data_IF_946633595055
#
_entry.id   IF_946633595055
#
_cell.length_a   1.000
_cell.length_b   1.000
_cell.length_c   1.000
_cell.angle_alpha   90.00
_cell.angle_beta   90.00
_cell.angle_gamma   90.00
#
_symmetry.space_group_name_H-M   'P 1'
#
loop_
_entity.id
_entity.type
_entity.pdbx_description
1 polymer ?
#
# COMPACT_ATOMS: atom_id res chain seq x y z
N UNK A 1 -53.28 10.56 51.25
CA UNK A 1 -52.99 9.38 51.09
C UNK A 1 -53.69 9.87 49.32
N UNK A 2 -53.43 11.35 48.80
CA UNK A 2 -53.86 11.26 47.15
C UNK A 2 -52.99 11.94 46.81
N UNK A 3 -52.29 12.51 47.21
CA UNK A 3 -50.98 13.52 46.48
C UNK A 3 -49.99 12.63 45.58
N UNK A 4 -50.02 11.10 46.33
CA UNK A 4 -49.49 10.09 45.56
C UNK A 4 -49.96 9.44 44.23
N UNK A 5 -50.47 9.95 44.04
CA UNK A 5 -51.63 9.40 42.28
C UNK A 5 -51.13 9.95 41.76
N UNK A 6 -51.64 10.86 41.99
CA UNK A 6 -51.34 12.27 40.74
C UNK A 6 -49.95 12.19 40.42
N UNK A 7 -49.10 12.43 40.94
CA UNK A 7 -47.60 12.54 40.85
C UNK A 7 -46.95 10.75 40.19
N UNK A 8 -47.73 9.47 40.22
CA UNK A 8 -47.56 8.37 39.71
C UNK A 8 -47.95 8.26 38.13
N UNK A 9 -49.16 9.25 38.03
CA UNK A 9 -50.04 9.66 36.88
C UNK A 9 -49.34 10.41 35.76
N UNK A 10 -48.68 11.60 36.48
CA UNK A 10 -47.88 12.59 35.88
C UNK A 10 -46.55 11.78 35.63
N UNK A 11 -45.58 11.04 36.23
CA UNK A 11 -44.69 10.22 35.75
C UNK A 11 -44.43 9.46 34.38
N UNK A 12 -46.13 8.44 34.70
CA UNK A 12 -46.38 7.86 33.95
C UNK A 12 -46.75 8.08 31.90
N UNK A 13 -47.22 9.82 32.36
CA UNK A 13 -47.74 10.29 31.07
C UNK A 13 -46.11 10.85 30.44
N UNK A 14 -45.03 11.45 31.19
CA UNK A 14 -44.14 12.05 30.82
C UNK A 14 -42.82 10.46 30.52
N UNK A 15 -43.06 9.31 30.97
CA UNK A 15 -42.44 8.12 30.57
C UNK A 15 -43.19 7.71 29.21
N UNK A 16 -44.55 7.97 28.83
CA UNK A 16 -45.13 7.67 27.55
C UNK A 16 -44.82 8.67 26.21
N UNK A 17 -44.81 10.06 26.80
CA UNK A 17 -44.15 10.79 25.95
C UNK A 17 -42.74 11.13 25.28
N UNK A 18 -42.12 10.62 26.72
CA UNK A 18 -40.50 10.91 26.31
C UNK A 18 -40.18 9.32 25.67
N UNK A 19 -40.41 8.24 25.68
CA UNK A 19 -40.53 6.87 25.43
C UNK A 19 -39.39 6.68 24.08
N UNK A 20 -39.81 7.56 23.22
CA UNK A 20 -39.04 7.58 22.09
C UNK A 20 -37.26 8.48 21.77
N UNK A 21 -37.62 9.57 23.22
CA UNK A 21 -36.47 10.34 23.17
C UNK A 21 -34.65 9.94 23.12
N UNK A 22 -34.92 8.41 24.60
CA UNK A 22 -34.03 7.84 24.81
C UNK A 22 -33.46 6.86 23.94
N UNK A 23 -34.22 6.10 22.71
CA UNK A 23 -34.16 5.53 21.56
C UNK A 23 -33.19 5.83 20.46
N UNK A 24 -33.74 7.08 20.54
CA UNK A 24 -33.79 8.56 19.08
C UNK A 24 -32.02 8.86 19.90
N UNK A 25 -31.72 9.23 21.08
CA UNK A 25 -30.93 9.56 21.59
C UNK A 25 -29.30 8.67 21.34
N UNK A 26 -29.89 7.54 21.98
CA UNK A 26 -29.02 6.31 21.98
C UNK A 26 -28.80 5.75 20.11
N UNK A 27 -29.51 5.86 19.27
CA UNK A 27 -29.42 6.13 17.80
C UNK A 27 -28.30 7.06 17.42
N UNK A 28 -28.40 8.05 17.66
CA UNK A 28 -27.40 9.34 17.60
C UNK A 28 -26.41 9.21 18.10
N UNK A 29 -26.30 8.60 18.99
CA UNK A 29 -24.76 8.61 19.79
C UNK A 29 -23.76 7.74 19.23
N UNK A 30 -24.88 6.18 18.46
CA UNK A 30 -24.42 4.92 18.39
C UNK A 30 -23.46 5.35 16.71
N UNK A 31 -24.57 6.18 15.92
CA UNK A 31 -24.00 6.23 14.99
C UNK A 31 -22.89 7.60 14.50
N UNK A 32 -23.04 8.97 15.41
CA UNK A 32 -21.76 10.11 15.81
C UNK A 32 -20.49 9.18 16.04
N UNK A 33 -20.87 8.56 17.75
CA UNK A 33 -19.92 8.09 18.18
C UNK A 33 -19.39 7.03 17.41
N UNK A 34 -19.66 6.29 16.70
CA UNK A 34 -19.10 4.56 16.70
C UNK A 34 -18.88 4.86 15.28
N UNK A 35 -20.32 4.82 14.45
CA UNK A 35 -20.47 4.44 13.49
C UNK A 35 -19.57 5.30 12.59
N UNK A 36 -19.82 6.62 12.33
CA UNK A 36 -18.95 7.53 11.85
C UNK A 36 -17.22 7.51 11.97
N UNK A 37 -16.84 7.25 13.35
CA UNK A 37 -15.58 7.20 13.70
C UNK A 37 -14.72 5.68 12.59
N UNK A 38 -15.86 5.11 12.74
CA UNK A 38 -15.03 3.56 12.05
C UNK A 38 -14.97 3.84 10.88
N UNK A 39 -15.91 4.60 9.82
CA UNK A 39 -16.22 4.80 8.40
C UNK A 39 -15.02 5.68 8.01
N UNK A 40 -14.96 6.50 9.07
CA UNK A 40 -13.38 7.54 9.06
C UNK A 40 -11.70 6.78 9.17
N UNK A 41 -12.06 5.61 10.20
CA UNK A 41 -11.17 5.24 10.35
C UNK A 41 -10.76 4.20 9.92
N UNK A 42 -11.53 3.74 8.75
CA UNK A 42 -11.10 2.36 7.66
C UNK A 42 -10.95 3.39 6.73
N UNK A 43 -11.31 4.57 6.02
CA UNK A 43 -10.72 5.36 4.75
C UNK A 43 -9.23 5.79 5.36
N UNK A 44 -8.52 6.10 6.22
CA UNK A 44 -7.82 6.63 6.64
C UNK A 44 -6.40 5.53 6.36
N UNK A 45 -7.18 4.59 7.19
CA UNK A 45 -6.57 2.90 6.88
C UNK A 45 -6.20 2.54 5.21
N UNK A 46 -7.13 2.82 4.66
CA UNK A 46 -7.01 2.34 3.20
C UNK A 46 -6.13 3.34 2.21
N UNK A 47 -6.49 4.49 2.86
CA UNK A 47 -5.50 5.75 2.03
C UNK A 47 -4.24 5.26 2.40
N UNK A 48 -3.78 5.24 3.72
CA UNK A 48 -2.07 4.86 4.22
C UNK A 48 -1.67 3.78 3.85
N UNK A 49 -2.62 2.61 3.27
CA UNK A 49 -2.15 1.04 2.85
C UNK A 49 -2.05 1.63 1.10
N UNK A 50 -2.69 2.39 0.58
CA UNK A 50 -2.51 3.02 -0.58
C UNK A 50 -1.58 4.39 -1.24
N UNK A 51 -0.88 4.58 -0.24
CA UNK A 51 0.42 5.43 -0.12
C UNK A 51 1.76 4.77 0.14
N UNK A 52 1.62 4.19 1.10
CA UNK A 52 2.96 3.27 1.67
C UNK A 52 3.04 2.05 0.88
N UNK A 53 1.96 1.44 -0.19
CA UNK A 53 2.51 0.75 -1.48
C UNK A 53 2.86 1.74 -2.38
N UNK A 54 2.54 2.58 -3.43
CA UNK A 54 3.03 3.05 -4.25
C UNK A 54 4.53 3.65 -4.08
N UNK A 55 4.37 3.99 -2.87
CA UNK A 55 5.61 5.02 -2.32
C UNK A 55 6.87 3.16 -2.03
N UNK A 56 6.59 2.50 -1.63
CA UNK A 56 7.20 1.03 -1.62
C UNK A 56 7.45 0.97 -2.74
N UNK A 57 6.73 0.34 -3.98
CA UNK A 57 7.21 0.81 -5.27
C UNK A 57 8.17 1.01 -5.99
N UNK A 58 7.90 2.73 -5.38
CA UNK A 58 8.65 3.52 -6.35
C UNK A 58 9.91 2.99 -6.11
N UNK A 59 10.25 3.59 -4.89
CA UNK A 59 11.17 3.39 -4.35
C UNK A 59 12.08 2.02 -4.47
N UNK A 60 11.08 0.77 -4.42
CA UNK A 60 11.71 -0.49 -4.95
C UNK A 60 12.15 -0.38 -6.06
N UNK A 61 10.89 -0.04 -7.14
CA UNK A 61 11.59 0.18 -8.36
C UNK A 61 12.69 0.79 -9.01
N UNK A 62 13.11 2.38 -8.53
CA UNK A 62 13.73 2.99 -8.70
C UNK A 62 15.23 2.28 -7.91
N UNK A 63 15.44 1.58 -7.07
CA UNK A 63 16.43 1.31 -6.46
C UNK A 63 17.12 -0.05 -7.72
N UNK A 64 16.07 -0.72 -7.62
CA UNK A 64 15.95 -2.22 -8.60
C UNK A 64 16.63 -1.80 -9.75
N UNK A 65 15.84 -0.53 -10.28
CA UNK A 65 16.54 -0.30 -11.85
C UNK A 65 18.11 0.00 -11.43
N UNK A 66 18.52 1.33 -10.53
CA UNK A 66 19.85 1.40 -10.39
C UNK A 66 20.85 0.66 -9.77
N UNK A 67 20.82 -0.69 -9.17
CA UNK A 67 21.36 -1.87 -8.79
C UNK A 67 21.10 -2.87 -10.23
N UNK A 68 20.45 -2.62 -10.77
CA UNK A 68 20.40 -3.78 -11.98
C UNK A 68 21.08 -2.69 -13.14
N UNK A 69 21.67 -1.91 -13.16
CA UNK A 69 21.60 -1.24 -14.40
C UNK A 69 23.16 -0.95 -13.82
N UNK A 70 23.80 -0.88 -12.40
CA UNK A 70 24.62 -1.23 -12.09
C UNK A 70 26.05 -2.26 -12.21
N UNK A 71 24.86 -3.18 -12.03
CA UNK A 71 25.11 -4.91 -12.17
C UNK A 71 25.57 -5.19 -13.30
N UNK A 72 24.43 -4.68 -14.15
CA UNK A 72 24.35 -4.83 -15.50
C UNK A 72 25.76 -4.50 -16.32
N UNK A 73 26.42 -2.83 -16.48
CA UNK A 73 27.64 -2.63 -16.72
C UNK A 73 28.53 -3.10 -16.67
N UNK A 74 28.89 -3.44 -14.69
CA UNK A 74 29.60 -3.78 -14.42
C UNK A 74 30.15 -5.76 -15.32
N UNK A 75 28.88 -6.16 -15.50
CA UNK A 75 28.77 -7.43 -16.37
C UNK A 75 29.57 -7.24 -17.69
N UNK A 76 28.75 -6.48 -18.24
CA UNK A 76 29.24 -5.93 -19.68
C UNK A 76 30.46 -5.62 -20.00
N UNK A 77 31.01 -4.71 -18.85
CA UNK A 77 32.91 -4.72 -19.07
C UNK A 77 33.25 -5.48 -18.71
N UNK A 78 32.92 -6.19 -17.51
CA UNK A 78 34.17 -7.93 -17.68
C UNK A 78 33.89 -8.78 -19.01
N UNK A 79 32.67 -8.61 -19.65
CA UNK A 79 32.27 -9.19 -20.73
C UNK A 79 33.60 -8.68 -21.90
N UNK A 80 33.28 -7.74 -22.19
CA UNK A 80 34.23 -6.67 -23.01
C UNK A 80 36.02 -6.78 -22.89
N UNK A 81 36.24 -6.70 -21.42
CA UNK A 81 37.49 -7.16 -20.90
C UNK A 81 37.80 -8.67 -21.74
N UNK A 82 36.98 -9.35 -21.22
CA UNK A 82 37.55 -10.84 -21.84
C UNK A 82 37.64 -10.99 -23.40
N UNK A 83 36.24 -10.11 -24.38
CA UNK A 83 36.86 -10.06 -25.27
C UNK A 83 37.68 -9.68 -26.32
N UNK A 84 38.30 -8.84 -25.34
CA UNK A 84 39.77 -7.72 -26.00
C UNK A 84 41.05 -9.11 -25.86
N UNK A 85 40.74 -9.61 -24.40
CA UNK A 85 41.85 -10.52 -24.22
C UNK A 85 41.94 -11.73 -25.29
N UNK A 86 40.90 -12.20 -25.52
CA UNK A 86 40.60 -13.50 -26.70
C UNK A 86 40.56 -12.80 -28.29
N UNK A 87 40.84 -11.51 -28.46
CA UNK A 87 40.85 -11.18 -29.88
C UNK A 87 39.63 -10.75 -30.39
N UNK A 88 38.47 -10.99 -30.20
CA UNK A 88 37.14 -11.19 -30.13
C UNK A 88 36.52 -9.73 -30.61
N UNK A 89 37.27 -9.10 -31.10
CA UNK A 89 36.81 -7.66 -30.78
C UNK A 89 35.45 -7.45 -31.81
N UNK A 90 35.50 -8.17 -32.78
CA UNK A 90 34.09 -8.30 -33.30
C UNK A 90 33.00 -8.36 -32.93
N UNK A 91 33.01 -9.37 -31.95
CA UNK A 91 31.88 -9.32 -30.87
C UNK A 91 31.37 -8.10 -30.17
N UNK A 92 32.03 -7.13 -29.74
CA UNK A 92 31.75 -6.16 -28.75
C UNK A 92 30.55 -4.81 -29.33
N UNK A 93 30.72 -4.86 -30.91
CA UNK A 93 29.40 -3.98 -30.98
C UNK A 93 28.12 -4.75 -31.61
N UNK A 94 28.45 -6.41 -31.23
CA UNK A 94 27.00 -7.20 -31.45
C UNK A 94 26.24 -7.30 -29.85
N UNK A 95 27.60 -7.93 -28.56
CA UNK A 95 26.95 -7.57 -27.54
C UNK A 95 26.04 -6.54 -27.00
N UNK A 96 26.53 -5.54 -27.49
CA UNK A 96 25.66 -4.08 -27.38
C UNK A 96 24.50 -4.14 -27.57
N UNK A 97 23.96 -4.86 -28.88
CA UNK A 97 23.02 -4.54 -29.35
C UNK A 97 21.63 -5.79 -29.57
N UNK A 98 22.86 -7.03 -29.72
CA UNK A 98 22.01 -8.58 -29.29
C UNK A 98 21.84 -8.92 -27.76
N UNK A 99 20.57 -8.85 -27.04
CA UNK A 99 20.79 -9.48 -25.56
C UNK A 99 20.88 -10.61 -26.13
N UNK A 100 20.40 -11.81 -26.66
CA UNK A 100 20.83 -12.68 -26.41
C UNK A 100 22.11 -13.53 -26.88
N UNK A 101 22.86 -13.34 -28.26
CA UNK A 101 24.68 -13.35 -28.24
C UNK A 101 25.39 -12.75 -27.06
N UNK A 102 24.86 -11.79 -26.07
CA UNK A 102 25.19 -11.37 -24.88
C UNK A 102 25.04 -12.47 -24.11
N UNK A 103 23.91 -12.89 -23.72
CA UNK A 103 23.30 -14.07 -23.14
C UNK A 103 24.23 -15.47 -22.94
N UNK A 104 24.46 -15.87 -24.01
CA UNK A 104 25.12 -16.73 -24.62
C UNK A 104 26.77 -16.69 -24.61
N UNK A 105 27.41 -15.70 -24.12
CA UNK A 105 28.47 -15.10 -23.96
C UNK A 105 28.95 -15.09 -22.53
N UNK A 106 27.67 -14.52 -21.91
CA UNK A 106 28.14 -14.73 -20.12
C UNK A 106 28.35 -16.10 -19.83
N UNK A 107 27.59 -17.06 -20.49
CA UNK A 107 27.20 -18.57 -20.17
C UNK A 107 29.21 -19.22 -20.42
N UNK A 108 29.40 -18.89 -21.83
CA UNK A 108 30.66 -19.02 -22.26
C UNK A 108 31.73 -18.69 -21.25
N UNK A 109 31.76 -17.44 -20.97
CA UNK A 109 32.58 -16.41 -19.96
C UNK A 109 32.43 -17.22 -18.38
N UNK A 110 31.35 -17.67 -17.94
CA UNK A 110 30.90 -17.65 -16.26
C UNK A 110 30.47 -16.83 -15.94
N UNK A 111 30.23 -15.72 -16.56
CA UNK A 111 29.77 -14.60 -16.05
C UNK A 111 28.17 -14.51 -15.45
#
# INVERSE_FOLDING_TARGET
MVNTDLTKLIIKIADYIFHEDDNVRKGIGDIMGGKVLELESERLKAEGKAIGRAEGEAIGQARGEVIGQIQGEARLGSLITRLIQDQRTEEIPIVSVDSKRREQLYKEYGL
#
